data_IF_146539395692
#
_entry.id   IF_146539395692
#
_cell.length_a   1.000
_cell.length_b   1.000
_cell.length_c   1.000
_cell.angle_alpha   90.00
_cell.angle_beta   90.00
_cell.angle_gamma   90.00
#
_symmetry.space_group_name_H-M   'P 1'
#
loop_
_entity.id
_entity.type
_entity.pdbx_description
1 polymer ?
#
# COMPACT_ATOMS: atom_id res chain seq x y z
N UNK A 1 -4.93 2.20 -3.78
CA UNK A 1 -4.80 1.75 -2.35
C UNK A 1 -4.62 2.82 -1.48
N UNK A 2 -5.18 2.59 0.13
CA UNK A 2 -5.07 3.56 1.04
C UNK A 2 -4.25 3.69 1.54
N UNK A 3 -3.16 4.48 1.92
CA UNK A 3 -1.98 4.15 2.65
C UNK A 3 -2.33 4.99 4.17
N UNK A 4 -2.06 4.55 4.99
CA UNK A 4 -2.02 5.41 6.03
C UNK A 4 -0.45 5.93 6.90
N UNK A 5 -0.07 6.97 6.84
CA UNK A 5 1.27 7.57 6.72
C UNK A 5 1.66 7.16 8.21
N UNK A 6 2.93 6.67 8.21
CA UNK A 6 3.99 6.44 9.34
C UNK A 6 3.56 7.14 10.39
N UNK A 7 2.96 8.59 10.80
CA UNK A 7 2.52 8.97 11.66
C UNK A 7 1.48 9.15 12.17
N UNK A 8 0.16 8.16 11.44
CA UNK A 8 -1.03 7.75 11.62
C UNK A 8 -1.65 9.01 11.33
N UNK A 9 -1.94 10.17 11.19
CA UNK A 9 -2.39 11.52 10.79
C UNK A 9 -2.99 11.52 9.67
N UNK A 10 -2.56 10.73 8.76
CA UNK A 10 -2.44 11.22 7.34
C UNK A 10 -2.95 9.48 6.94
N UNK A 11 -4.23 9.80 5.75
CA UNK A 11 -4.73 8.22 5.31
C UNK A 11 -4.97 8.66 3.54
N UNK A 12 -4.16 8.33 2.54
CA UNK A 12 -3.89 8.90 1.29
C UNK A 12 -4.25 7.33 0.36
N UNK A 13 -5.20 8.17 -0.31
CA UNK A 13 -5.33 7.26 -1.50
C UNK A 13 -4.16 7.58 -2.84
N UNK A 14 -3.39 6.21 -3.13
CA UNK A 14 -2.12 6.57 -3.57
C UNK A 14 -2.56 6.17 -4.83
N UNK A 15 -1.76 7.03 -6.17
CA UNK A 15 -1.85 6.25 -7.39
C UNK A 15 -0.60 5.83 -7.95
N UNK A 16 0.35 6.45 -7.23
CA UNK A 16 2.17 6.59 -7.34
C UNK A 16 2.87 6.42 -6.12
N UNK A 17 4.14 5.80 -6.02
CA UNK A 17 5.35 6.09 -5.10
C UNK A 17 6.09 5.89 -5.72
N UNK A 18 7.13 6.43 -4.92
CA UNK A 18 8.47 7.47 -5.57
C UNK A 18 8.82 6.84 -4.20
N UNK A 19 10.48 6.56 -3.82
CA UNK A 19 11.33 6.40 -2.79
C UNK A 19 12.53 8.07 -3.20
N UNK A 20 12.68 8.05 -2.77
CA UNK A 20 13.43 9.60 -2.34
C UNK A 20 14.32 9.22 -0.96
N UNK A 21 15.70 8.93 -2.05
CA UNK A 21 17.12 8.91 -0.43
C UNK A 21 15.96 7.45 0.60
N UNK A 22 15.87 8.15 1.79
CA UNK A 22 15.42 7.06 2.70
C UNK A 22 13.55 7.83 2.85
N UNK A 23 12.91 7.86 2.22
CA UNK A 23 11.52 8.65 2.55
C UNK A 23 10.90 8.31 1.31
N UNK A 24 9.76 7.43 1.59
CA UNK A 24 8.72 7.24 0.75
C UNK A 24 7.31 8.27 0.29
N UNK A 25 7.22 8.67 -0.88
CA UNK A 25 6.31 9.27 -1.39
C UNK A 25 5.29 9.55 -2.26
N UNK A 26 3.75 10.04 -1.63
CA UNK A 26 2.89 10.09 -2.79
C UNK A 26 2.88 11.34 -3.49
N UNK A 27 2.86 11.75 -4.88
CA UNK A 27 3.41 13.34 -5.09
C UNK A 27 4.21 14.21 -3.66
N UNK A 28 3.11 15.12 -3.24
CA UNK A 28 4.06 15.64 -2.55
C UNK A 28 3.71 15.81 -0.48
N UNK A 29 3.09 14.08 -0.85
CA UNK A 29 3.06 13.82 0.23
C UNK A 29 3.88 12.84 1.15
N UNK A 30 4.81 12.78 2.20
CA UNK A 30 5.43 12.35 2.70
C UNK A 30 4.61 11.07 3.83
N UNK A 31 4.86 9.63 3.05
CA UNK A 31 4.25 8.44 3.92
C UNK A 31 4.75 7.80 5.09
N UNK A 32 6.55 8.34 4.87
CA UNK A 32 6.95 7.29 5.96
C UNK A 32 8.17 7.71 5.49
N UNK A 33 9.46 7.60 6.45
CA UNK A 33 11.07 8.10 6.53
C UNK A 33 11.68 7.15 7.02
N UNK A 34 12.57 6.14 7.12
CA UNK A 34 13.44 5.18 7.23
C UNK A 34 14.69 5.43 7.61
N UNK A 35 15.29 4.63 8.62
CA UNK A 35 17.05 5.08 8.43
C UNK A 35 17.81 4.94 7.42
N UNK A 36 17.57 4.16 6.21
CA UNK A 36 18.13 3.76 5.33
C UNK A 36 17.63 4.16 4.12
N UNK A 37 18.27 3.85 2.73
CA UNK A 37 17.18 4.10 1.34
C UNK A 37 16.88 2.30 1.22
N UNK A 38 17.78 1.53 1.83
CA UNK A 38 17.41 0.09 1.41
C UNK A 38 16.28 -0.08 2.19
N UNK A 39 16.14 0.25 3.87
CA UNK A 39 14.45 0.08 4.33
C UNK A 39 13.51 0.63 3.58
N UNK A 40 13.56 1.68 3.39
CA UNK A 40 12.33 2.59 2.53
C UNK A 40 12.18 1.52 0.84
N UNK A 41 13.00 0.94 0.49
CA UNK A 41 12.87 0.24 -0.43
C UNK A 41 12.55 -0.89 -0.40
N UNK A 42 12.44 -1.88 0.73
CA UNK A 42 11.61 -2.35 1.21
C UNK A 42 10.17 -2.69 1.72
N UNK A 43 10.15 -1.24 2.24
CA UNK A 43 8.69 -1.36 2.38
C UNK A 43 7.76 -1.05 1.34
N UNK A 44 8.53 -0.64 0.43
CA UNK A 44 7.77 -0.02 -1.35
C UNK A 44 7.55 -1.26 -1.94
N UNK A 45 8.44 -2.49 -1.73
CA UNK A 45 8.29 -4.09 -1.94
C UNK A 45 6.93 -4.76 -1.50
N UNK A 46 6.97 -4.31 0.19
CA UNK A 46 5.71 -4.71 0.59
C UNK A 46 4.78 -4.45 0.54
N UNK A 47 4.49 -2.75 0.38
CA UNK A 47 3.15 -2.53 -0.12
C UNK A 47 3.03 -3.00 -2.19
N UNK A 48 3.95 -3.45 -2.94
CA UNK A 48 3.53 -4.09 -4.22
C UNK A 48 3.11 -5.37 -3.73
N UNK A 49 4.22 -6.34 -3.23
CA UNK A 49 3.17 -7.78 -2.45
C UNK A 49 2.09 -7.04 -2.02
N UNK A 50 1.68 -6.51 -1.16
CA UNK A 50 0.48 -6.61 -1.06
C UNK A 50 -0.81 -6.12 -1.76
N UNK A 51 -0.36 -5.34 -2.94
CA UNK A 51 -1.05 -4.91 -4.28
C UNK A 51 -1.51 -6.24 -4.89
N UNK A 52 -0.53 -6.68 -4.97
CA UNK A 52 0.05 -8.26 -5.86
C UNK A 52 -1.17 -9.40 -5.30
N UNK A 53 -0.98 -9.32 -3.98
CA UNK A 53 -1.95 -10.46 -3.37
C UNK A 53 -3.58 -9.74 -3.51
N UNK A 54 -3.42 -8.60 -3.22
CA UNK A 54 -5.20 -8.07 -3.43
C UNK A 54 -5.74 -8.45 -4.73
N UNK A 55 -4.96 -8.07 -5.73
CA UNK A 55 -5.39 -8.44 -6.87
C UNK A 55 -5.63 -9.92 -7.31
N UNK A 56 -4.50 -11.28 -6.52
CA UNK A 56 -4.81 -12.47 -6.95
C UNK A 56 -6.21 -12.73 -6.02
N UNK A 57 -6.17 -12.46 -4.81
CA UNK A 57 -7.66 -12.96 -4.13
C UNK A 57 -8.64 -12.37 -4.85
N UNK A 58 -8.95 -11.57 -5.80
CA UNK A 58 -10.05 -11.04 -6.50
C UNK A 58 -10.56 -11.72 -7.74
N UNK A 59 -9.13 -12.26 -8.09
CA UNK A 59 -9.47 -12.50 -9.77
C UNK A 59 -9.66 -14.31 -9.08
N UNK A 60 -9.57 -15.11 -8.10
CA UNK A 60 -10.08 -16.53 -7.84
C UNK A 60 -11.45 -16.59 -7.66
N UNK A 61 -11.92 -15.38 -6.72
CA UNK A 61 -13.41 -15.30 -5.95
C UNK A 61 -14.63 -14.66 -7.20
N UNK A 62 -14.03 -14.46 -8.53
CA UNK A 62 -14.84 -14.47 -9.57
C UNK A 62 -14.90 -15.48 -10.06
N UNK A 63 -14.29 -16.32 -10.54
CA UNK A 63 -13.97 -17.73 -10.75
C UNK A 63 -15.25 -18.18 -9.84
N UNK A 64 -15.37 -18.14 -9.04
CA UNK A 64 -16.36 -19.09 -7.50
C UNK A 64 -17.75 -18.68 -7.56
N UNK A 65 -17.93 -17.67 -7.61
CA UNK A 65 -19.49 -17.40 -7.48
C UNK A 65 -19.97 -16.21 -8.00
N UNK A 66 -20.89 -16.52 -9.00
CA UNK A 66 -21.79 -15.48 -9.34
C UNK A 66 -23.28 -14.70 -8.22
N UNK A 67 -22.97 -15.08 -7.11
CA UNK A 67 -23.72 -14.38 -6.09
C UNK A 67 -23.63 -14.00 -5.09
N UNK A 68 -22.36 -13.11 -5.03
CA UNK A 68 -22.07 -12.52 -3.24
C UNK A 68 -21.67 -11.59 -4.29
N UNK A 69 -22.20 -9.88 -3.46
CA UNK A 69 -22.23 -8.95 -3.55
C UNK A 69 -20.58 -8.59 -3.34
N UNK A 70 -20.02 -7.53 -4.49
CA UNK A 70 -18.67 -7.73 -4.09
C UNK A 70 -18.26 -6.42 -3.21
N UNK A 71 -17.48 -7.84 -1.90
CA UNK A 71 -17.12 -6.68 -0.78
C UNK A 71 -15.48 -5.73 -1.07
N UNK A 72 -15.93 -4.99 -1.44
CA UNK A 72 -14.79 -4.47 -1.89
C UNK A 72 -13.65 -3.78 -0.93
N UNK A 73 -13.49 -5.10 -0.06
CA UNK A 73 -12.26 -4.79 0.77
C UNK A 73 -11.25 -4.24 0.56
N UNK A 74 -11.58 -2.28 0.59
CA UNK A 74 -10.40 -1.76 0.19
C UNK A 74 -9.55 -1.93 1.34
N UNK A 75 -8.05 -2.68 0.97
CA UNK A 75 -7.11 -2.70 1.75
C UNK A 75 -6.36 -1.21 2.36
N UNK A 76 -6.42 -1.36 3.25
CA UNK A 76 -5.77 -0.02 3.81
C UNK A 76 -3.88 -0.36 4.55
N UNK A 77 -3.60 -0.43 3.69
CA UNK A 77 -1.61 -0.52 4.22
C UNK A 77 -1.38 0.29 5.05
N UNK A 78 -0.84 0.21 6.36
CA UNK A 78 -0.43 0.69 7.47
C UNK A 78 1.39 0.69 7.15
N UNK A 79 2.04 2.06 6.60
CA UNK A 79 3.15 2.41 7.11
C UNK A 79 3.83 1.97 8.14
N UNK A 80 4.94 0.99 8.61
CA UNK A 80 5.85 0.42 9.30
C UNK A 80 6.26 1.67 9.90
N UNK A 81 6.59 1.35 11.19
CA UNK A 81 7.52 1.94 12.37
C UNK A 81 9.11 2.13 11.91
N UNK A 82 9.73 3.18 12.20
CA UNK A 82 10.84 3.53 11.61
C UNK A 82 12.00 2.30 11.80
#
# INVERSE_FOLDING_TARGET
>A
MWIRSQSRKELIDVTSLEVVGNTIMCRNWTLGKYETEERAMEVLDEIQEQLTQCVGVSNMREIANYEMESFQSYSVFQMPEK
#
